data_IF_241834733350
#
_entry.id   IF_241834733350
#
_cell.length_a   1.000
_cell.length_b   1.000
_cell.length_c   1.000
_cell.angle_alpha   90.00
_cell.angle_beta   90.00
_cell.angle_gamma   90.00
#
_symmetry.space_group_name_H-M   'P 1'
#
loop_
_entity.id
_entity.type
_entity.pdbx_description
1 polymer ?
#
# COMPACT_ATOMS: atom_id res chain seq x y z
N UNK A 1 -11.01 24.92 -11.40
CA UNK A 1 -10.22 23.67 -10.59
C UNK A 1 -10.37 22.94 -11.99
N UNK A 2 -9.01 21.89 -12.35
CA UNK A 2 -9.01 21.03 -12.75
C UNK A 2 -9.84 19.93 -12.18
N UNK A 3 -10.91 19.62 -13.10
CA UNK A 3 -11.40 18.34 -12.66
C UNK A 3 -10.66 17.67 -12.89
N UNK A 4 -10.82 16.28 -11.59
CA UNK A 4 -10.33 15.04 -11.20
C UNK A 4 -10.27 14.20 -12.30
N UNK A 5 -9.35 13.14 -12.94
CA UNK A 5 -9.50 12.78 -14.10
C UNK A 5 -10.56 11.10 -13.55
N UNK A 6 -11.62 11.36 -14.18
CA UNK A 6 -12.57 10.46 -13.20
C UNK A 6 -11.81 8.71 -13.38
N UNK A 7 -11.61 7.35 -11.95
CA UNK A 7 -11.39 6.72 -12.36
C UNK A 7 -12.36 5.67 -12.58
N UNK A 8 -12.40 4.87 -13.72
CA UNK A 8 -13.30 4.24 -14.33
C UNK A 8 -13.04 2.75 -13.90
N UNK A 9 -11.49 2.30 -14.18
CA UNK A 9 -10.91 0.92 -14.26
C UNK A 9 -10.51 0.56 -13.02
N UNK A 10 -9.76 1.79 -12.40
CA UNK A 10 -9.82 1.66 -10.61
C UNK A 10 -11.09 1.47 -9.60
N UNK A 11 -11.80 1.90 -10.02
CA UNK A 11 -13.51 1.18 -9.23
C UNK A 11 -14.21 -0.16 -9.48
N UNK A 12 -13.42 -0.85 -10.80
CA UNK A 12 -13.73 -2.22 -10.56
C UNK A 12 -13.81 -2.88 -9.15
N UNK A 13 -14.54 -3.34 -9.12
CA UNK A 13 -15.09 -4.46 -7.87
C UNK A 13 -13.47 -5.55 -7.41
N UNK A 14 -12.85 -5.07 -6.17
CA UNK A 14 -11.86 -5.99 -5.88
C UNK A 14 -12.33 -7.19 -4.78
N UNK A 15 -12.46 -8.33 -5.38
CA UNK A 15 -13.16 -9.08 -4.43
C UNK A 15 -14.64 -9.38 -3.69
N UNK A 16 -14.74 -9.77 -2.89
CA UNK A 16 -16.50 -9.53 -2.37
C UNK A 16 -16.15 -8.08 -1.50
N UNK A 17 -15.39 -7.61 -1.85
CA UNK A 17 -15.17 -6.27 -0.73
C UNK A 17 -15.75 -5.19 -1.06
N UNK A 18 -16.18 -5.09 -2.39
CA UNK A 18 -16.84 -3.87 -3.14
C UNK A 18 -16.10 -2.93 -4.26
N UNK A 19 -15.46 -1.34 -4.22
CA UNK A 19 -15.12 -0.75 -5.07
C UNK A 19 -14.44 -0.05 -4.17
N UNK A 20 -12.84 0.77 -4.85
CA UNK A 20 -12.20 1.61 -4.07
C UNK A 20 -12.78 3.14 -3.79
N UNK A 21 -12.91 3.66 -2.66
CA UNK A 21 -13.48 5.40 -2.50
C UNK A 21 -12.78 6.12 -3.93
N UNK A 22 -13.34 6.97 -3.83
CA UNK A 22 -12.47 8.31 -4.71
C UNK A 22 -11.46 8.50 -3.73
N UNK A 23 -12.09 9.61 -2.44
CA UNK A 23 -10.64 10.02 -1.76
C UNK A 23 -9.63 8.99 -1.51
N UNK A 24 -10.26 8.05 -1.02
CA UNK A 24 -8.82 6.87 -1.24
C UNK A 24 -7.80 6.62 -2.53
N UNK A 25 -8.94 6.79 -3.74
CA UNK A 25 -7.88 6.95 -4.74
C UNK A 25 -7.44 8.36 -5.05
N UNK A 26 -7.72 9.45 -4.34
CA UNK A 26 -6.88 10.98 -4.77
C UNK A 26 -6.22 10.42 -3.62
N UNK A 27 -6.15 10.31 -2.45
CA UNK A 27 -4.52 10.21 -1.24
C UNK A 27 -3.98 9.60 -1.75
N UNK A 28 -4.44 8.27 -2.49
CA UNK A 28 -2.55 7.72 -2.93
C UNK A 28 -2.45 8.69 -4.39
N UNK A 29 -2.81 9.01 -5.00
CA UNK A 29 -2.51 9.63 -6.09
C UNK A 29 -1.59 10.98 -5.59
N UNK A 30 -1.96 11.55 -4.41
CA UNK A 30 -1.97 13.21 -4.02
C UNK A 30 -0.38 12.35 -3.65
N UNK A 31 -0.16 11.51 -2.62
CA UNK A 31 0.95 10.83 -2.30
C UNK A 31 1.66 10.27 -3.08
N UNK A 32 1.70 9.72 -4.28
CA UNK A 32 2.55 9.22 -4.91
C UNK A 32 3.48 10.52 -6.05
N UNK A 33 2.75 11.38 -6.16
CA UNK A 33 3.44 12.60 -6.48
C UNK A 33 4.36 13.23 -5.76
N UNK A 34 4.06 13.59 -4.65
CA UNK A 34 5.59 13.84 -3.87
C UNK A 34 6.56 12.54 -2.75
N UNK A 35 6.08 11.88 -2.91
CA UNK A 35 7.08 10.26 -2.63
C UNK A 35 8.45 9.99 -3.12
N UNK A 36 9.05 10.30 -2.71
CA UNK A 36 10.66 9.92 -3.04
C UNK A 36 10.81 8.93 -4.39
N UNK A 37 11.45 9.07 -4.89
CA UNK A 37 11.63 7.77 -5.97
C UNK A 37 12.34 6.68 -5.29
N UNK A 38 13.12 6.79 -4.64
CA UNK A 38 13.53 5.42 -4.35
C UNK A 38 12.72 4.40 -3.62
N UNK A 39 11.75 4.93 -3.63
CA UNK A 39 10.43 3.72 -2.83
C UNK A 39 9.92 3.67 -4.00
N UNK A 40 9.72 3.63 -5.60
CA UNK A 40 9.58 2.91 -6.91
C UNK A 40 10.96 2.17 -7.54
N UNK A 41 12.09 2.96 -6.89
CA UNK A 41 13.19 2.60 -7.69
C UNK A 41 13.28 0.99 -7.79
N UNK A 42 13.43 0.19 -9.26
CA UNK A 42 14.11 -1.12 -9.29
C UNK A 42 14.94 -2.03 -8.05
N UNK A 43 15.09 -2.78 -7.62
CA UNK A 43 15.87 -3.11 -7.06
C UNK A 43 16.20 -4.58 -7.50
N UNK A 44 17.69 -5.61 -7.61
CA UNK A 44 17.99 -6.52 -8.03
C UNK A 44 17.41 -8.00 -7.48
N UNK A 45 16.63 -7.78 -6.32
CA UNK A 45 15.89 -8.54 -5.50
C UNK A 45 14.61 -9.16 -5.84
N UNK A 46 13.82 -10.05 -5.85
CA UNK A 46 12.72 -9.97 -5.46
C UNK A 46 11.83 -9.13 -4.78
N UNK A 47 10.63 -8.38 -5.90
CA UNK A 47 10.16 -7.44 -5.12
C UNK A 47 8.72 -7.63 -5.66
N UNK A 48 7.67 -6.47 -5.46
CA UNK A 48 6.13 -6.63 -5.35
C UNK A 48 6.44 -6.50 -7.51
N UNK A 49 7.47 -5.88 -7.91
CA UNK A 49 7.09 -5.66 -9.42
C UNK A 49 7.34 -7.16 -10.11
N UNK A 50 8.33 -7.63 -9.65
CA UNK A 50 9.10 -8.78 -9.98
C UNK A 50 7.51 -9.83 -9.63
N UNK A 51 6.55 -9.85 -8.50
CA UNK A 51 5.44 -10.41 -8.54
C UNK A 51 4.27 -10.08 -9.57
N UNK A 52 3.91 -9.07 -9.76
CA UNK A 52 2.68 -8.85 -10.81
C UNK A 52 3.24 -8.18 -11.99
N UNK A 53 4.53 -8.25 -12.67
CA UNK A 53 5.02 -8.33 -13.90
C UNK A 53 4.29 -9.43 -14.70
N UNK A 54 3.72 -10.44 -14.24
CA UNK A 54 2.77 -11.34 -14.86
C UNK A 54 1.51 -10.70 -15.99
N UNK A 55 1.33 -9.98 -14.76
CA UNK A 55 -0.38 -9.42 -14.53
C UNK A 55 -0.44 -7.88 -15.05
N UNK A 56 0.76 -7.46 -14.97
CA UNK A 56 0.51 -5.68 -15.06
C UNK A 56 1.98 -5.22 -16.32
N UNK A 57 2.92 -6.05 -15.98
CA UNK A 57 4.18 -5.53 -17.02
C UNK A 57 4.05 -6.46 -18.67
N UNK A 58 4.59 -6.38 -19.61
CA UNK A 58 6.24 -5.61 -19.08
C UNK A 58 6.34 -4.33 -18.42
N UNK A 59 7.10 -3.97 -17.62
CA UNK A 59 7.64 -2.68 -17.69
C UNK A 59 8.49 -1.70 -18.58
N UNK A 60 8.58 -0.77 -18.64
CA UNK A 60 9.64 -0.13 -19.05
C UNK A 60 10.60 0.28 -18.19
N UNK A 61 12.30 -0.09 -18.85
CA UNK A 61 13.09 0.25 -17.54
C UNK A 61 13.30 1.29 -17.37
N UNK A 62 13.37 1.87 -16.25
CA UNK A 62 13.64 3.30 -15.85
C UNK A 62 12.04 4.15 -15.62
N UNK A 63 11.42 3.74 -16.10
CA UNK A 63 10.29 4.58 -16.41
C UNK A 63 9.45 4.47 -14.64
N UNK A 64 9.86 5.63 -14.31
CA UNK A 64 9.36 6.07 -12.42
C UNK A 64 7.67 5.99 -12.66
N UNK A 65 7.12 6.87 -14.16
CA UNK A 65 6.17 7.00 -13.59
C UNK A 65 5.25 5.48 -13.75
N UNK A 66 5.38 5.09 -14.38
CA UNK A 66 4.73 3.41 -14.94
C UNK A 66 5.32 2.41 -13.39
N UNK A 67 6.25 2.90 -12.75
CA UNK A 67 6.30 2.30 -11.53
C UNK A 67 5.46 2.72 -10.04
N UNK A 68 5.35 4.14 -9.93
CA UNK A 68 4.56 4.30 -9.26
C UNK A 68 3.34 4.16 -9.39
N UNK A 69 2.45 4.38 -10.82
CA UNK A 69 1.01 3.68 -10.81
C UNK A 69 0.77 2.29 -10.86
N UNK A 70 1.53 1.07 -11.18
CA UNK A 70 2.01 -0.03 -11.02
C UNK A 70 1.58 -0.62 -9.20
N UNK A 71 2.28 0.75 -8.62
CA UNK A 71 2.56 0.68 -6.84
C UNK A 71 1.17 1.05 -6.38
N UNK A 72 0.15 2.16 -7.03
CA UNK A 72 -0.86 2.64 -6.89
C UNK A 72 -2.20 1.35 -7.00
N UNK A 73 -1.52 0.71 -8.36
CA UNK A 73 -2.54 -0.63 -8.49
C UNK A 73 -2.88 -1.64 -7.25
N UNK A 74 -1.14 -1.47 -7.08
CA UNK A 74 -1.36 -2.80 -5.89
C UNK A 74 -1.91 -2.16 -4.61
N UNK A 75 -1.56 -1.23 -3.63
CA UNK A 75 -2.15 -0.21 -2.76
C UNK A 75 -3.75 -0.92 -2.77
N UNK A 76 -4.49 -0.15 -4.23
CA UNK A 76 -5.60 -0.24 -4.07
C UNK A 76 -6.39 -1.26 -4.09
N UNK A 77 -5.30 -2.53 -4.76
CA UNK A 77 -5.97 -4.17 -4.96
C UNK A 77 -5.81 -4.53 -2.90
N UNK A 78 -5.02 -3.82 -2.29
CA UNK A 78 -4.29 -4.62 -1.03
C UNK A 78 -5.42 -3.78 -0.24
N UNK A 79 -5.61 -2.80 0.41
CA UNK A 79 -6.55 -2.20 0.59
C UNK A 79 -7.49 -2.45 0.84
N UNK A 80 -8.37 -3.04 -0.54
CA UNK A 80 -9.40 -3.87 -0.67
C UNK A 80 -9.46 -5.08 0.20
N UNK A 81 -8.14 -5.83 -0.49
CA UNK A 81 -8.50 -7.59 0.38
C UNK A 81 -8.89 -7.24 1.83
N UNK A 82 -7.25 -6.32 2.27
CA UNK A 82 -7.14 -6.48 3.94
C UNK A 82 -8.10 -5.69 4.89
N UNK A 83 -8.78 -4.60 4.31
CA UNK A 83 -9.46 -4.05 5.65
C UNK A 83 -10.95 -3.25 4.76
N UNK A 84 -10.84 -3.52 3.33
CA UNK A 84 -12.26 -3.07 2.62
C UNK A 84 -11.94 -1.57 2.27
N UNK A 85 -10.37 -0.88 3.00
CA UNK A 85 -10.50 0.87 2.52
C UNK A 85 -10.62 1.33 4.35
N UNK A 86 -10.62 0.45 5.05
CA UNK A 86 -10.74 1.16 6.17
C UNK A 86 -9.60 1.06 7.15
N UNK A 87 -9.05 2.55 6.88
CA UNK A 87 -7.76 3.35 7.91
C UNK A 87 -7.95 3.17 9.13
N UNK A 88 -9.18 2.72 9.48
CA UNK A 88 -9.37 2.31 11.29
C UNK A 88 -9.05 0.85 11.53
N UNK A 89 -8.92 -0.18 10.53
CA UNK A 89 -9.17 -1.77 10.57
C UNK A 89 -7.91 -1.96 11.36
N UNK A 90 -8.32 -3.24 12.16
CA UNK A 90 -7.26 -3.83 12.98
C UNK A 90 -7.97 -4.32 14.64
N UNK A 91 -7.83 -5.03 15.46
CA UNK A 91 -8.29 -5.59 16.70
C UNK A 91 -8.55 -4.94 17.53
N UNK A 92 -9.88 -4.86 18.06
CA UNK A 92 -10.35 -3.87 19.06
C UNK A 92 -9.33 -4.44 20.35
N UNK A 93 -8.85 -3.37 21.05
CA UNK A 93 -7.74 -4.13 22.18
C UNK A 93 -8.32 -4.45 23.41
N UNK A 94 -9.98 -3.72 23.39
CA UNK A 94 -10.51 -4.56 24.59
C UNK A 94 -10.70 -6.48 24.92
N UNK A 95 -10.35 -6.65 23.73
CA UNK A 95 -10.59 -8.50 23.45
C UNK A 95 -9.47 -9.01 24.03
N UNK A 96 -9.35 -9.14 25.73
CA UNK A 96 -7.98 -10.40 26.41
C UNK A 96 -7.21 -10.81 25.77
N UNK A 97 -7.73 -12.04 25.00
CA UNK A 97 -7.35 -13.02 23.88
C UNK A 97 -6.14 -12.56 22.91
N UNK A 98 -6.06 -11.16 22.87
CA UNK A 98 -5.20 -10.42 21.87
C UNK A 98 -3.88 -10.55 21.88
N UNK A 99 -2.86 -11.24 20.89
CA UNK A 99 -1.51 -11.32 20.32
C UNK A 99 -0.73 -9.92 20.75
N UNK A 100 -0.27 -9.71 21.34
CA UNK A 100 0.79 -8.75 21.77
C UNK A 100 1.08 -7.48 20.71
N UNK A 101 0.81 -6.25 21.24
CA UNK A 101 0.79 -5.20 20.02
C UNK A 101 1.68 -5.25 18.99
N UNK A 102 2.69 -5.75 18.74
CA UNK A 102 3.89 -6.16 17.86
C UNK A 102 3.04 -7.08 16.83
N UNK A 103 2.29 -7.85 16.96
CA UNK A 103 2.13 -8.83 15.99
C UNK A 103 0.34 -8.63 15.69
N UNK A 104 -0.18 -7.46 16.39
CA UNK A 104 -1.44 -7.42 16.01
C UNK A 104 -1.33 -6.59 14.34
N UNK A 105 -2.09 -6.92 13.40
CA UNK A 105 -1.98 -6.00 12.19
C UNK A 105 -3.00 -4.78 12.29
N UNK A 106 -2.59 -3.48 11.88
CA UNK A 106 -3.62 -2.10 11.98
C UNK A 106 -3.60 -1.63 10.64
N UNK A 107 -4.56 -1.11 10.84
CA UNK A 107 -5.01 0.30 9.60
C UNK A 107 -5.18 -0.35 7.97
N UNK A 108 -5.59 -0.06 6.99
CA UNK A 108 -5.78 -0.23 5.70
C UNK A 108 -5.52 -1.12 4.97
N UNK A 109 -3.51 -1.11 5.30
CA UNK A 109 -3.01 -2.21 4.55
C UNK A 109 -3.03 -3.67 5.76
N UNK A 110 -3.25 -3.30 6.62
CA UNK A 110 -2.96 -4.74 8.04
C UNK A 110 -2.14 -5.19 8.23
N UNK A 111 -1.00 -3.96 8.45
CA UNK A 111 0.12 -4.36 8.69
C UNK A 111 0.43 -4.51 10.49
N UNK A 112 1.51 -5.47 11.06
CA UNK A 112 2.56 -5.39 12.39
C UNK A 112 2.87 -4.61 12.68
N UNK A 113 3.71 -4.65 13.77
CA UNK A 113 4.60 -3.75 14.70
C UNK A 113 5.88 -4.39 14.02
N UNK A 114 5.90 -5.53 14.03
CA UNK A 114 7.03 -6.44 13.93
C UNK A 114 7.76 -6.19 12.50
N UNK A 115 7.39 -6.03 11.18
CA UNK A 115 7.47 -5.40 10.23
C UNK A 115 8.30 -3.95 10.01
N UNK A 116 8.53 -3.51 11.52
CA UNK A 116 9.16 -2.56 11.48
C UNK A 116 11.03 -3.18 10.93
N UNK A 117 11.31 -4.39 11.49
CA UNK A 117 12.67 -4.85 11.41
C UNK A 117 12.85 -5.47 10.23
N UNK A 118 12.44 -5.26 8.81
CA UNK A 118 12.66 -5.32 7.60
C UNK A 118 14.26 -4.46 6.94
N UNK A 119 13.84 -3.34 7.77
CA UNK A 119 14.57 -2.39 6.64
C UNK A 119 14.75 -1.28 7.86
N UNK A 120 15.99 -0.35 8.22
CA UNK A 120 16.20 0.65 8.86
C UNK A 120 15.01 2.07 8.49
N UNK A 121 15.22 1.85 6.85
CA UNK A 121 14.06 2.75 6.62
C UNK A 121 12.79 2.83 7.32
N UNK A 122 12.05 1.36 7.52
CA UNK A 122 10.75 1.39 8.05
C UNK A 122 10.94 2.53 9.63
N UNK A 123 11.61 1.90 10.11
CA UNK A 123 12.36 2.58 11.81
C UNK A 123 12.12 4.07 11.62
N UNK A 124 12.82 3.99 10.28
CA UNK A 124 13.42 5.86 10.80
C UNK A 124 11.92 6.83 9.84
N UNK A 125 11.15 5.94 8.93
CA UNK A 125 9.70 6.54 9.20
C UNK A 125 8.81 5.81 10.52
N UNK A 126 8.79 5.11 11.06
CA UNK A 126 8.10 5.44 12.39
C UNK A 126 8.69 6.51 12.95
N UNK A 127 10.04 6.22 13.59
CA UNK A 127 10.50 7.36 14.66
C UNK A 127 9.45 8.93 13.94
N UNK A 128 9.86 8.96 12.72
CA UNK A 128 9.34 10.54 12.38
C UNK A 128 8.04 10.50 12.33
N UNK A 129 7.16 9.67 12.29
CA UNK A 129 5.51 10.09 12.60
C UNK A 129 5.17 9.88 13.97
N UNK A 130 6.16 9.09 14.66
CA UNK A 130 5.54 8.78 15.63
C UNK A 130 6.52 8.88 16.98
N UNK A 131 7.94 9.49 16.82
CA UNK A 131 8.61 9.93 18.07
C UNK A 131 9.53 8.42 18.93
N UNK A 132 9.00 7.12 18.69
CA UNK A 132 9.25 5.73 18.83
C UNK A 132 9.25 4.67 18.40
N UNK A 133 9.63 3.34 18.41
CA UNK A 133 9.19 2.31 17.89
C UNK A 133 8.74 1.67 18.63
N UNK A 134 7.66 1.95 19.77
CA UNK A 134 6.57 0.96 20.31
C UNK A 134 5.51 0.89 19.51
N UNK A 135 5.28 -0.54 19.63
CA UNK A 135 4.10 -1.19 18.06
C UNK A 135 2.95 -0.52 18.91
N UNK A 136 2.25 -0.30 19.88
CA UNK A 136 1.19 1.06 20.02
C UNK A 136 1.06 1.76 19.65
N UNK A 137 2.09 2.94 19.26
CA UNK A 137 2.24 4.11 19.01
C UNK A 137 2.09 3.57 17.38
N UNK A 138 2.97 2.74 16.76
CA UNK A 138 2.78 2.39 15.73
C UNK A 138 1.62 2.29 14.66
N UNK A 139 1.12 1.30 15.38
CA UNK A 139 -0.55 0.90 15.47
C UNK A 139 -1.32 1.97 15.67
N UNK A 140 -1.33 3.35 16.25
CA UNK A 140 -1.87 4.06 16.52
C UNK A 140 -1.63 5.29 15.19
N UNK A 141 -0.04 5.42 14.58
CA UNK A 141 -0.22 6.52 13.85
C UNK A 141 -0.24 5.59 12.99
N UNK A 142 -0.03 4.28 12.26
CA UNK A 142 -0.79 3.78 11.36
C UNK A 142 -2.23 4.02 11.08
N UNK A 143 -3.66 3.88 12.09
CA UNK A 143 -4.31 4.19 11.62
C UNK A 143 -4.79 5.68 11.50
N UNK A 144 -4.19 6.71 12.11
CA UNK A 144 -4.44 7.87 11.90
C UNK A 144 -3.73 9.04 11.13
N UNK A 145 -2.45 8.68 10.92
CA UNK A 145 -1.72 9.08 9.80
C UNK A 145 -1.48 8.67 8.33
N UNK A 146 -2.35 9.04 7.29
CA UNK A 146 -2.75 7.49 5.64
C UNK A 146 -1.31 8.27 5.11
N UNK A 147 -1.08 9.35 5.06
CA UNK A 147 0.32 9.31 4.11
C UNK A 147 1.34 8.60 4.96
N UNK A 148 1.87 8.43 6.31
CA UNK A 148 2.38 7.93 6.69
C UNK A 148 2.16 6.00 6.57
N UNK A 149 1.00 5.19 6.73
CA UNK A 149 0.36 3.97 6.40
C UNK A 149 0.56 3.67 4.90
N UNK A 150 0.56 4.63 3.88
CA UNK A 150 0.28 4.58 2.15
C UNK A 150 2.24 4.41 1.68
N UNK A 151 2.82 5.37 3.00
CA UNK A 151 4.14 5.40 2.69
C UNK A 151 5.34 3.50 3.13
N UNK A 152 4.34 3.09 4.34
CA UNK A 152 5.09 2.34 5.10
C UNK A 152 5.27 1.56 4.35
N UNK A 153 3.58 0.84 4.09
CA UNK A 153 3.28 -0.27 3.16
C UNK A 153 4.23 -0.41 1.90
N UNK A 154 3.82 0.97 0.97
CA UNK A 154 5.09 0.87 -0.05
C UNK A 154 6.14 0.33 -0.24
N UNK A 155 6.63 0.68 1.26
CA UNK A 155 8.22 0.79 1.27
C UNK A 155 8.47 -0.87 1.91
N UNK A 156 7.27 -1.32 2.91
CA UNK A 156 7.73 -2.77 2.92
C UNK A 156 7.42 -3.83 1.99
N UNK A 157 6.39 -3.59 1.08
CA UNK A 157 6.57 -3.89 -0.47
C UNK A 157 7.62 -4.99 -1.46
N UNK A 158 8.86 -3.08 -0.83
CA UNK A 158 9.97 -3.70 -1.65
C UNK A 158 10.84 -4.75 -0.90
N UNK A 159 10.87 -5.07 0.33
CA UNK A 159 11.31 -5.90 1.13
C UNK A 159 11.04 -7.05 1.43
N UNK A 160 9.61 -7.44 1.64
CA UNK A 160 9.04 -8.45 1.47
C UNK A 160 7.67 -8.48 1.33
N UNK A 161 7.30 -9.64 0.49
CA UNK A 161 5.55 -10.00 -0.12
C UNK A 161 5.27 -11.08 1.03
N UNK A 162 5.92 -11.44 1.95
CA UNK A 162 5.94 -12.76 2.85
C UNK A 162 4.56 -12.49 3.80
N UNK A 163 4.89 -11.71 4.48
CA UNK A 163 4.04 -10.53 5.75
C UNK A 163 2.41 -10.26 4.77
N UNK A 164 2.46 -10.09 3.70
CA UNK A 164 1.28 -9.96 2.79
C UNK A 164 0.65 -11.67 2.38
N UNK A 165 -0.27 -11.77 3.27
CA UNK A 165 -0.97 -13.03 2.77
C UNK A 165 -1.76 -12.91 1.34
N UNK A 166 -2.38 -12.62 0.75
CA UNK A 166 -2.84 -11.70 -0.56
C UNK A 166 -1.80 -11.49 -1.70
N UNK A 167 -0.22 -11.02 -1.05
CA UNK A 167 0.40 -11.29 -2.14
C UNK A 167 0.99 -12.45 -2.42
N UNK A 168 1.82 -12.95 -0.93
CA UNK A 168 2.67 -14.35 -1.15
C UNK A 168 1.47 -14.98 -1.66
N UNK A 169 0.39 -15.53 -1.38
CA UNK A 169 -0.64 -16.21 -2.21
C UNK A 169 -1.06 -16.19 -4.18
N UNK A 170 -0.53 -14.73 -3.83
CA UNK A 170 -1.49 -14.57 -5.24
C UNK A 170 -2.73 -14.07 -5.73
N UNK A 171 -3.33 -14.12 -4.16
CA UNK A 171 -4.74 -13.72 -4.38
C UNK A 171 -5.16 -12.30 -5.05
N UNK A 172 -4.17 -11.31 -5.02
CA UNK A 172 -4.56 -9.67 -5.41
C UNK A 172 -4.30 -10.39 -7.20
N UNK A 173 -3.91 -10.65 -7.73
CA UNK A 173 -3.00 -11.03 -9.11
C UNK A 173 -5.15 -10.68 -10.70
N UNK A 174 -5.74 -11.58 -10.01
CA UNK A 174 -6.65 -11.89 -10.97
C UNK A 174 -8.04 -10.15 -10.80
N UNK A 175 -7.48 -9.65 -9.21
CA UNK A 175 -7.80 -8.00 -9.35
C UNK A 175 -7.54 -6.94 -9.88
N UNK A 176 -5.91 -7.15 -10.13
CA UNK A 176 -4.90 -5.90 -10.87
C UNK A 176 -5.50 -5.50 -12.42
N UNK A 177 -5.46 -4.66 -12.87
CA UNK A 177 -5.61 -4.43 -14.17
C UNK A 177 -4.91 -3.37 -14.98
N UNK A 178 -4.65 -3.60 -15.82
CA UNK A 178 -3.61 -2.75 -17.15
C UNK A 178 -4.48 -1.11 -17.44
N UNK A 179 -5.81 -1.63 -17.05
CA UNK A 179 -6.53 -0.22 -17.46
C UNK A 179 -6.56 1.02 -16.26
N UNK A 180 -6.57 0.25 -15.18
CA UNK A 180 -6.49 0.97 -13.78
C UNK A 180 -4.93 1.61 -13.65
N UNK A 181 -4.11 0.90 -14.01
CA UNK A 181 -2.50 1.17 -14.20
C UNK A 181 -2.53 2.23 -15.45
N UNK A 182 -2.98 2.44 -16.22
CA UNK A 182 -2.82 3.63 -17.29
C UNK A 182 -3.80 4.95 -16.34
N UNK A 183 -5.37 4.49 -15.82
CA UNK A 183 -5.61 5.93 -14.97
C UNK A 183 -4.06 6.16 -14.47
N UNK A 184 -3.95 5.93 -13.68
CA UNK A 184 -2.88 6.35 -12.48
C UNK A 184 -1.99 6.71 -12.84
N UNK A 185 -1.49 6.24 -14.13
CA UNK A 185 0.09 7.08 -15.20
C UNK A 185 -0.62 8.66 -15.02
N UNK A 186 -2.05 8.64 -15.82
CA UNK A 186 -2.57 10.20 -16.40
C UNK A 186 -2.82 10.80 -15.08
N UNK A 187 -3.05 10.12 -14.25
CA UNK A 187 -3.47 11.07 -12.83
C UNK A 187 -2.21 11.75 -11.82
N UNK A 188 -1.15 11.08 -12.72
CA UNK A 188 1.17 11.19 -12.18
C UNK A 188 0.98 12.19 -13.15
N UNK A 189 0.64 12.20 -13.99
CA UNK A 189 1.55 13.57 -14.98
C UNK A 189 0.09 15.10 -14.88
N UNK A 190 -0.99 14.74 -14.38
CA UNK A 190 -1.38 15.86 -14.30
C UNK A 190 -1.42 16.77 -12.83
#
# INVERSE_FOLDING_TARGET
MPNPTPFVAAKKKVHNRGVAPDAFLDEIVAWAKTAPDDIFAPRPQHEIYSDVAPVLGPFTPGDMRQRRAVMLEVLRVLAGYESSWKWTAGVDTTNPDSNTPCTIEAGIFQVSGNSMNFDQSLKDLVRAAAGTLDCEAFQAVTKANHAFAIEYCARLLRFTLEHHGPIRDKHIHQWLSKEAVAEFEKALAS
#
